data_IF_368666110373
#
_entry.id   IF_368666110373
#
_cell.length_a   1.000
_cell.length_b   1.000
_cell.length_c   1.000
_cell.angle_alpha   90.00
_cell.angle_beta   90.00
_cell.angle_gamma   90.00
#
_symmetry.space_group_name_H-M   'P 1'
#
loop_
_entity.id
_entity.type
_entity.pdbx_description
1 polymer ?
#
# COMPACT_ATOMS: atom_id res chain seq x y z
N UNK A 1 -3.22 -15.10 22.78
CA UNK A 1 -3.91 -15.83 21.62
C UNK A 1 -3.88 -15.17 20.25
N UNK A 2 -3.75 -14.97 19.26
CA UNK A 2 -3.65 -14.10 17.81
C UNK A 2 -5.34 -13.86 17.84
N UNK A 3 -5.15 -12.41 17.70
CA UNK A 3 -6.70 -11.96 17.05
C UNK A 3 -7.43 -12.38 15.90
N UNK A 4 -6.20 -12.59 14.80
CA UNK A 4 -6.71 -13.12 13.94
C UNK A 4 -6.17 -14.54 12.87
N UNK A 5 -6.97 -14.77 12.30
CA UNK A 5 -5.86 -16.07 11.42
C UNK A 5 -5.69 -15.39 10.22
N UNK A 6 -4.33 -15.20 9.66
CA UNK A 6 -3.27 -14.59 8.85
C UNK A 6 -3.01 -15.31 8.13
N UNK A 7 -3.24 -14.81 6.62
CA UNK A 7 -2.95 -15.55 5.45
C UNK A 7 -1.62 -14.38 4.88
N UNK A 8 -0.43 -14.53 4.65
CA UNK A 8 0.53 -13.86 4.53
C UNK A 8 0.90 -14.07 2.70
N UNK A 9 0.80 -13.23 1.68
CA UNK A 9 1.46 -13.44 0.44
C UNK A 9 2.64 -12.54 0.49
N UNK A 10 3.85 -13.25 -0.08
CA UNK A 10 5.18 -12.71 0.03
C UNK A 10 5.73 -13.28 -0.92
N UNK A 11 7.04 -12.62 -1.53
CA UNK A 11 8.65 -13.14 -2.26
C UNK A 11 9.29 -14.43 -1.36
N UNK A 12 9.29 -14.43 -0.47
CA UNK A 12 9.93 -15.29 0.08
C UNK A 12 9.30 -16.25 1.25
N UNK A 13 9.72 -17.52 1.66
CA UNK A 13 9.19 -17.91 2.95
C UNK A 13 8.99 -17.25 4.25
N UNK A 14 8.07 -16.98 4.82
CA UNK A 14 7.84 -16.64 6.26
C UNK A 14 6.98 -17.85 6.98
N UNK A 15 6.94 -18.13 8.50
CA UNK A 15 6.71 -18.97 9.71
C UNK A 15 5.24 -18.65 9.01
N UNK A 16 4.50 -19.80 9.54
CA UNK A 16 2.89 -19.80 9.43
C UNK A 16 1.96 -19.90 7.95
N UNK A 17 1.01 -19.46 7.26
CA UNK A 17 0.40 -19.41 6.68
C UNK A 17 0.96 -18.78 5.53
N UNK A 18 1.53 -19.26 4.67
CA UNK A 18 2.44 -18.55 3.68
C UNK A 18 1.93 -18.70 2.08
N UNK A 19 1.77 -17.66 1.27
CA UNK A 19 1.61 -18.39 -0.33
C UNK A 19 2.56 -17.23 -0.68
N UNK A 20 3.67 -18.15 -1.43
CA UNK A 20 4.89 -17.49 -2.28
C UNK A 20 4.35 -17.08 -3.52
N UNK A 21 4.48 -15.63 -3.89
CA UNK A 21 4.14 -15.10 -4.83
C UNK A 21 4.87 -13.47 -5.40
N UNK A 22 5.69 -13.14 -6.34
CA UNK A 22 6.10 -12.26 -6.98
C UNK A 22 4.95 -11.52 -7.36
N UNK A 23 4.57 -10.56 -6.50
CA UNK A 23 2.95 -9.63 -7.23
C UNK A 23 3.48 -8.55 -8.01
N UNK A 24 4.86 -8.70 -7.96
CA UNK A 24 5.45 -7.65 -9.64
C UNK A 24 5.42 -8.46 -10.94
N UNK A 25 4.86 -9.69 -10.92
CA UNK A 25 4.49 -10.14 -11.94
C UNK A 25 3.22 -11.11 -12.35
N UNK A 26 2.48 -10.46 -13.12
CA UNK A 26 1.00 -10.92 -13.18
C UNK A 26 0.72 -12.05 -13.49
N UNK A 27 1.91 -13.10 -13.98
CA UNK A 27 1.31 -14.37 -14.27
C UNK A 27 1.77 -15.27 -12.71
N UNK A 28 2.07 -14.57 -12.27
CA UNK A 28 1.98 -15.51 -10.96
C UNK A 28 0.92 -14.81 -9.70
N UNK A 29 0.74 -13.53 -10.17
CA UNK A 29 -0.68 -13.40 -9.11
C UNK A 29 -1.88 -14.53 -9.78
N UNK A 30 -1.88 -14.89 -10.76
CA UNK A 30 -3.41 -15.50 -11.13
C UNK A 30 -3.50 -16.48 -10.45
N UNK A 31 -2.59 -17.35 -10.12
CA UNK A 31 -2.39 -18.57 -9.37
C UNK A 31 -3.02 -18.12 -7.42
N UNK A 32 -2.42 -17.42 -7.55
CA UNK A 32 -3.01 -16.72 -6.27
C UNK A 32 -4.62 -16.57 -5.46
N UNK A 33 -4.38 -15.50 -7.21
CA UNK A 33 -5.97 -15.19 -7.17
C UNK A 33 -7.07 -16.06 -7.36
N UNK A 34 -6.52 -17.40 -7.95
CA UNK A 34 -7.53 -18.59 -8.36
C UNK A 34 -7.91 -19.88 -6.50
N UNK A 35 -6.55 -19.48 -6.10
CA UNK A 35 -6.72 -20.01 -4.21
C UNK A 35 -7.37 -19.27 -3.52
N UNK A 36 -7.23 -17.92 -3.63
CA UNK A 36 -8.05 -17.19 -3.05
C UNK A 36 -9.16 -16.81 -3.00
N UNK A 37 -9.59 -17.50 -3.93
CA UNK A 37 -11.56 -17.49 -3.86
C UNK A 37 -12.04 -18.30 -3.27
N UNK A 38 -11.35 -19.58 -3.20
CA UNK A 38 -11.69 -20.75 -2.24
C UNK A 38 -11.47 -20.55 -0.69
N UNK A 39 -10.94 -19.50 -0.59
CA UNK A 39 -11.28 -19.41 0.97
C UNK A 39 -11.61 -18.29 1.37
N UNK A 40 -12.41 -17.61 3.17
CA UNK A 40 -13.19 -17.45 3.52
C UNK A 40 -12.45 -15.94 3.99
N UNK A 41 -11.97 -14.88 2.93
CA UNK A 41 -11.44 -13.93 3.61
C UNK A 41 -12.07 -12.55 3.97
N UNK A 42 -12.31 -12.31 5.32
CA UNK A 42 -12.64 -11.21 5.81
C UNK A 42 -12.18 -9.76 5.73
N UNK A 43 -10.97 -9.90 5.85
CA UNK A 43 -10.08 -8.20 5.88
C UNK A 43 -9.02 -9.03 4.73
N UNK A 44 -8.97 -7.74 3.57
CA UNK A 44 -7.49 -7.88 2.98
C UNK A 44 -6.81 -6.79 3.41
N UNK A 45 -5.45 -6.81 3.46
CA UNK A 45 -4.89 -5.77 3.62
C UNK A 45 -3.36 -5.62 2.32
N UNK A 46 -3.53 -4.55 1.42
CA UNK A 46 -2.76 -4.49 0.16
C UNK A 46 -1.70 -3.94 0.71
N UNK A 47 -0.44 -4.83 1.48
CA UNK A 47 0.41 -4.11 1.99
C UNK A 47 2.12 -3.80 1.24
N UNK A 48 1.77 -4.59 0.10
CA UNK A 48 3.34 -4.60 -0.87
C UNK A 48 2.96 -3.57 -1.75
N UNK A 49 4.27 -3.24 -1.75
CA UNK A 49 4.65 -1.86 -2.61
C UNK A 49 5.99 -1.28 -2.40
N UNK A 50 6.59 -0.31 -3.02
CA UNK A 50 7.36 0.29 -3.77
C UNK A 50 8.20 0.15 -5.11
N UNK A 51 9.17 0.93 -4.84
CA UNK A 51 9.94 1.16 -6.28
C UNK A 51 11.19 1.91 -6.06
N UNK A 52 12.10 1.24 -7.12
CA UNK A 52 13.29 2.07 -6.76
C UNK A 52 13.19 3.45 -7.46
N UNK A 53 14.15 4.04 -6.65
CA UNK A 53 14.77 5.48 -7.39
C UNK A 53 15.43 5.13 -8.50
N UNK A 54 14.97 5.88 -9.72
CA UNK A 54 15.57 6.80 -10.84
C UNK A 54 15.32 7.97 -11.14
N UNK A 55 16.83 8.16 -12.20
CA UNK A 55 16.93 9.61 -12.72
C UNK A 55 15.45 9.46 -14.19
N UNK A 56 15.08 10.44 -14.01
CA UNK A 56 13.56 9.85 -15.27
C UNK A 56 14.30 9.70 -16.42
N UNK A 57 15.40 9.78 -17.00
CA UNK A 57 15.80 9.35 -18.50
C UNK A 57 16.71 8.11 -18.51
N UNK A 58 16.34 7.61 -17.23
CA UNK A 58 17.28 6.20 -16.78
C UNK A 58 16.04 5.25 -16.36
N UNK A 59 15.40 5.72 -16.80
CA UNK A 59 14.16 4.73 -16.09
C UNK A 59 13.94 3.44 -17.14
N UNK A 60 13.79 2.65 -17.21
CA UNK A 60 13.34 1.24 -18.36
C UNK A 60 11.51 1.27 -18.28
N UNK A 61 11.48 0.95 -19.23
CA UNK A 61 10.02 0.42 -19.47
C UNK A 61 9.57 -0.79 -18.98
N UNK A 62 10.42 -1.46 -18.57
CA UNK A 62 10.20 -2.97 -17.35
C UNK A 62 10.26 -2.61 -15.89
N UNK A 63 10.93 -1.29 -15.85
CA UNK A 63 10.72 -1.02 -14.30
C UNK A 63 9.42 -0.15 -13.87
N UNK A 64 8.80 0.00 -15.16
CA UNK A 64 7.47 0.99 -14.75
C UNK A 64 6.09 -0.32 -14.93
N UNK A 65 6.53 -1.28 -15.91
CA UNK A 65 5.53 -2.26 -16.11
C UNK A 65 5.66 -3.08 -14.34
N UNK A 66 6.46 -3.25 -14.11
CA UNK A 66 6.92 -4.21 -12.76
C UNK A 66 6.15 -3.39 -11.22
N UNK A 67 6.45 -1.68 -11.37
CA UNK A 67 6.05 -0.79 -10.40
C UNK A 67 4.43 -0.90 -10.17
N UNK A 68 4.25 -0.46 -11.95
CA UNK A 68 2.53 -0.29 -11.80
C UNK A 68 1.68 -1.95 -11.56
N UNK A 69 2.49 -2.61 -11.81
CA UNK A 69 1.86 -4.12 -11.66
C UNK A 69 1.96 -4.57 -9.82
N UNK A 70 2.72 -4.01 -9.25
CA UNK A 70 3.29 -4.33 -7.55
C UNK A 70 2.10 -3.17 -6.94
N UNK A 71 1.89 -2.10 -7.39
CA UNK A 71 1.51 -1.09 -6.89
C UNK A 71 -0.02 -0.55 -7.30
N UNK A 72 -0.24 -1.01 -8.27
CA UNK A 72 -1.66 -0.86 -8.89
C UNK A 72 -2.59 -2.21 -9.24
N UNK A 73 -2.02 -2.99 -10.28
CA UNK A 73 -2.53 -4.11 -10.43
C UNK A 73 -2.86 -5.25 -9.74
N UNK A 74 -1.81 -5.40 -8.78
CA UNK A 74 -2.03 -6.94 -7.74
C UNK A 74 -2.73 -6.38 -6.77
N UNK A 75 -3.20 -5.82 -6.33
CA UNK A 75 -4.07 -4.74 -5.10
C UNK A 75 -5.48 -4.73 -5.88
N UNK A 76 -5.50 -4.56 -7.69
CA UNK A 76 -7.17 -4.62 -7.80
C UNK A 76 -7.06 -6.33 -8.01
N UNK A 77 -6.22 -7.25 -8.41
CA UNK A 77 -6.73 -8.59 -8.49
C UNK A 77 -6.60 -9.36 -7.62
N UNK A 78 -6.09 -8.96 -6.36
CA UNK A 78 -6.46 -9.52 -5.21
C UNK A 78 -7.86 -9.45 -4.51
N UNK A 79 -8.32 -7.93 -5.08
CA UNK A 79 -9.40 -7.41 -4.48
C UNK A 79 -10.68 -8.19 -5.15
N UNK A 80 -10.45 -8.48 -6.40
CA UNK A 80 -11.34 -9.06 -7.34
C UNK A 80 -11.52 -10.46 -6.49
N UNK A 81 -10.52 -11.25 -6.45
CA UNK A 81 -10.42 -12.44 -6.36
C UNK A 81 -11.16 -12.57 -5.07
N UNK A 82 -11.73 -11.41 -4.12
CA UNK A 82 -12.20 -11.84 -2.66
C UNK A 82 -13.26 -11.06 -2.22
N UNK A 83 -13.69 -10.50 -3.49
CA UNK A 83 -15.09 -9.32 -3.65
C UNK A 83 -15.89 -9.70 -3.47
N UNK A 84 -16.34 -11.52 -4.35
CA UNK A 84 -17.58 -12.39 -4.43
C UNK A 84 -17.60 -13.07 -2.93
N UNK A 85 -16.77 -13.50 -2.46
CA UNK A 85 -17.17 -14.20 -0.96
C UNK A 85 -17.59 -13.19 -0.29
N UNK A 86 -17.07 -12.11 -0.36
CA UNK A 86 -17.29 -10.80 0.74
C UNK A 86 -18.82 -10.23 0.31
N UNK A 87 -18.77 -10.41 -0.64
CA UNK A 87 -20.19 -9.58 -1.01
C UNK A 87 -21.58 -10.78 -0.83
N UNK A 88 -21.19 -12.31 -0.55
CA UNK A 88 -22.33 -13.69 -0.43
C UNK A 88 -22.28 -13.65 0.78
N UNK A 89 -21.55 -12.94 2.09
CA UNK A 89 -21.32 -13.04 3.29
C UNK A 89 -22.05 -11.73 3.87
N UNK A 90 -22.23 -10.66 3.11
CA UNK A 90 -22.40 -9.08 3.27
C UNK A 90 -21.56 -8.35 4.07
N UNK A 91 -19.84 -8.93 4.26
CA UNK A 91 -19.26 -8.45 4.87
C UNK A 91 -17.88 -8.62 4.22
N UNK A 92 -16.99 -7.21 4.80
CA UNK A 92 -15.99 -7.22 4.16
C UNK A 92 -14.87 -5.66 4.00
N UNK A 93 -13.81 -6.35 4.54
CA UNK A 93 -12.68 -5.06 5.02
C UNK A 93 -11.53 -4.80 4.02
N UNK A 94 -10.87 -3.81 3.18
CA UNK A 94 -10.70 -3.56 1.87
C UNK A 94 -9.55 -2.44 2.41
N UNK A 95 -7.73 -2.72 2.69
CA UNK A 95 -7.23 -1.59 3.29
C UNK A 95 -6.03 -1.63 2.31
N UNK A 96 -5.97 -0.43 1.29
CA UNK A 96 -4.74 -0.43 0.50
C UNK A 96 -3.61 0.53 0.96
N UNK A 97 -2.70 0.20 1.62
CA UNK A 97 -2.09 0.91 1.46
C UNK A 97 -0.74 1.62 0.38
N UNK A 98 -1.21 3.10 0.37
CA UNK A 98 -0.74 4.03 -0.77
C UNK A 98 0.21 4.37 -0.01
N UNK A 99 0.51 5.87 -0.54
CA UNK A 99 1.92 6.55 0.08
C UNK A 99 1.63 8.28 -0.05
N UNK A 100 2.05 8.84 0.51
CA UNK A 100 1.85 10.61 0.18
C UNK A 100 2.80 10.93 -0.88
N UNK A 101 3.49 9.77 -1.77
CA UNK A 101 4.27 10.19 -2.37
C UNK A 101 2.70 10.11 -3.74
N UNK A 102 2.01 9.64 -3.93
CA UNK A 102 0.51 10.00 -4.57
C UNK A 102 0.35 11.49 -4.67
N UNK A 103 0.24 12.51 -3.85
CA UNK A 103 0.13 13.59 -3.49
C UNK A 103 0.85 14.68 -3.47
N UNK A 104 2.21 14.12 -3.44
CA UNK A 104 3.16 14.98 -3.11
C UNK A 104 4.09 14.67 -4.68
N UNK A 105 4.64 15.41 -5.07
CA UNK A 105 5.75 14.48 -6.57
C UNK A 105 7.24 14.59 -6.00
N UNK A 106 7.44 13.27 -6.19
CA UNK A 106 8.88 13.00 -5.63
C UNK A 106 9.05 12.69 -7.19
N UNK A 107 9.89 13.65 -7.64
CA UNK A 107 10.96 13.28 -9.04
C UNK A 107 11.88 11.98 -9.01
N UNK A 108 12.37 11.49 -8.27
CA UNK A 108 13.54 10.33 -8.51
C UNK A 108 12.00 8.76 -8.66
N UNK A 109 10.83 8.80 -8.34
CA UNK A 109 9.85 7.80 -8.35
C UNK A 109 8.94 8.35 -8.86
N UNK A 110 8.48 8.92 -9.99
CA UNK A 110 7.05 9.47 -10.29
C UNK A 110 6.35 8.49 -10.74
N UNK A 111 6.80 6.89 -11.22
CA UNK A 111 5.91 6.00 -11.87
C UNK A 111 5.06 5.36 -10.20
N UNK A 112 6.14 5.55 -9.37
CA UNK A 112 5.49 4.88 -7.62
C UNK A 112 4.49 6.21 -7.21
N UNK A 113 4.59 7.68 -6.89
CA UNK A 113 3.60 8.23 -7.31
C UNK A 113 2.10 7.75 -7.98
N UNK A 114 2.42 7.88 -9.51
CA UNK A 114 1.11 7.70 -10.39
C UNK A 114 0.31 6.44 -9.74
N UNK A 115 0.92 5.47 -9.72
CA UNK A 115 0.59 3.97 -9.33
C UNK A 115 -0.19 4.20 -8.36
N UNK A 116 -0.31 5.08 -7.11
CA UNK A 116 -0.33 4.80 -5.90
C UNK A 116 -1.34 6.17 -5.94
N UNK A 117 -1.32 7.03 -7.06
CA UNK A 117 -2.85 7.76 -7.12
C UNK A 117 -3.72 7.03 -7.89
N UNK A 118 -3.77 6.27 -8.78
CA UNK A 118 -4.68 5.30 -9.71
C UNK A 118 -4.86 4.13 -8.44
N UNK A 119 -4.14 3.70 -7.82
CA UNK A 119 -4.48 2.84 -6.88
C UNK A 119 -5.88 3.83 -5.87
N UNK A 120 -6.04 4.70 -5.18
CA UNK A 120 -6.61 5.43 -4.34
C UNK A 120 -7.94 5.93 -5.30
N UNK A 121 -7.92 6.16 -6.76
CA UNK A 121 -8.56 6.44 -7.50
C UNK A 121 -9.56 5.09 -7.33
N UNK A 122 -9.23 4.21 -7.71
CA UNK A 122 -9.83 2.98 -8.09
C UNK A 122 -10.76 2.51 -7.06
N UNK A 123 -9.81 2.35 -5.89
CA UNK A 123 -10.60 2.40 -4.69
C UNK A 123 -11.57 3.14 -4.13
N UNK A 124 -11.47 4.29 -3.79
CA UNK A 124 -12.57 5.02 -4.00
C UNK A 124 -14.22 4.80 -4.60
N UNK A 125 -13.34 4.21 -5.89
CA UNK A 125 -14.49 4.12 -6.96
C UNK A 125 -16.00 2.64 -6.33
N UNK A 126 -14.77 1.54 -6.03
CA UNK A 126 -14.94 0.68 -5.61
C UNK A 126 -16.01 0.36 -4.21
N UNK A 127 -14.96 1.42 -3.53
CA UNK A 127 -16.32 1.71 -2.36
C UNK A 127 -17.34 2.12 -2.39
N UNK A 128 -17.93 2.53 -3.42
CA UNK A 128 -19.08 3.20 -4.29
C UNK A 128 -19.82 2.20 -4.64
N UNK A 129 -19.14 1.01 -5.34
CA UNK A 129 -19.69 -0.06 -5.98
C UNK A 129 -20.21 -1.27 -5.07
N UNK A 130 -19.19 -1.04 -4.14
CA UNK A 130 -19.74 -2.38 -3.20
C UNK A 130 -20.43 -2.07 -2.06
N UNK A 131 -20.27 -1.00 -1.39
CA UNK A 131 -20.75 -0.32 -0.40
C UNK A 131 -21.73 -1.02 0.22
N UNK A 132 -23.11 -1.09 -0.56
CA UNK A 132 -24.41 -1.64 -0.14
C UNK A 132 -24.40 -2.96 -0.10
N UNK A 133 -23.02 -3.92 -0.12
CA UNK A 133 -22.95 -5.00 0.27
C UNK A 133 -22.35 -5.21 1.72
N UNK A 134 -22.33 -4.20 2.46
CA UNK A 134 -21.29 -4.24 4.14
C UNK A 134 -20.06 -4.47 3.81
N UNK A 135 -19.30 -4.17 2.26
CA UNK A 135 -17.81 -3.99 2.17
C UNK A 135 -17.72 -2.71 2.35
N UNK A 136 -16.57 -2.26 2.95
CA UNK A 136 -15.35 -1.08 3.05
C UNK A 136 -14.44 -1.40 2.65
N UNK A 137 -14.07 -0.23 1.50
CA UNK A 137 -12.80 -0.27 0.96
C UNK A 137 -12.03 1.57 1.18
N UNK A 138 -10.89 1.05 1.81
CA UNK A 138 -10.28 2.53 2.07
C UNK A 138 -8.57 2.53 1.83
N UNK A 139 -7.84 4.07 1.74
CA UNK A 139 -6.57 3.68 1.80
C UNK A 139 -5.98 4.10 2.70
N UNK A 140 -4.82 4.19 3.23
CA UNK A 140 -4.31 4.81 4.17
C UNK A 140 -2.71 5.01 3.35
N UNK A 141 -2.17 6.81 3.88
CA UNK A 141 -1.13 7.01 2.64
C UNK A 141 -0.19 7.35 4.00
N UNK A 142 0.74 6.41 4.28
CA UNK A 142 2.04 7.17 5.17
C UNK A 142 2.64 7.81 4.54
N UNK A 143 3.49 8.55 5.40
CA UNK A 143 4.58 9.33 5.00
C UNK A 143 6.02 9.04 4.90
N UNK A 144 6.69 9.60 5.49
CA UNK A 144 8.32 8.76 5.58
C UNK A 144 8.01 7.84 7.22
N UNK A 145 8.00 6.29 6.96
CA UNK A 145 8.26 5.47 7.85
C UNK A 145 9.45 4.65 8.01
N UNK A 146 10.01 4.32 9.36
CA UNK A 146 11.28 3.49 8.94
C UNK A 146 11.12 1.91 8.97
N UNK A 147 10.92 1.66 8.05
CA UNK A 147 11.28 0.71 7.19
C UNK A 147 12.85 0.33 6.42
N UNK A 148 13.02 -1.03 6.56
CA UNK A 148 14.47 -1.53 5.99
C UNK A 148 14.28 -0.68 4.34
N UNK A 149 13.16 -1.50 3.61
CA UNK A 149 13.19 -1.20 2.04
C UNK A 149 13.07 0.84 1.98
N UNK A 150 12.89 1.61 2.77
CA UNK A 150 12.57 2.93 2.77
C UNK A 150 13.73 3.71 3.35
N UNK A 151 14.03 2.80 4.13
CA UNK A 151 15.97 3.05 4.47
C UNK A 151 16.75 2.85 3.19
N UNK A 152 16.97 1.76 3.00
CA UNK A 152 17.30 1.68 1.37
C UNK A 152 17.18 2.53 0.33
N UNK A 153 16.28 2.53 0.04
CA UNK A 153 15.42 3.77 -0.83
C UNK A 153 16.01 5.31 -0.90
N UNK A 154 16.40 5.27 0.48
CA UNK A 154 15.97 6.76 0.81
C UNK A 154 17.74 6.90 0.58
N UNK A 155 18.98 6.10 0.92
CA UNK A 155 20.34 6.08 0.31
C UNK A 155 20.09 6.39 -0.93
N UNK A 156 19.58 5.10 -1.59
CA UNK A 156 20.14 4.75 -3.14
C UNK A 156 19.81 6.42 -3.79
N UNK A 157 18.61 7.47 -3.30
CA UNK A 157 17.76 8.62 -3.56
C UNK A 157 19.09 9.71 -3.27
N UNK A 158 19.57 9.67 -1.80
CA UNK A 158 21.15 10.68 -1.81
C UNK A 158 21.77 10.49 -2.42
N UNK A 159 22.55 9.10 -2.86
CA UNK A 159 23.31 8.62 -3.55
C UNK A 159 23.05 9.01 -4.79
N UNK A 160 22.23 9.31 -5.77
CA UNK A 160 21.83 9.78 -6.89
C UNK A 160 21.68 11.08 -7.30
N UNK A 161 21.74 12.42 -5.91
CA UNK A 161 21.55 13.68 -5.61
C UNK A 161 22.96 14.03 -5.51
N UNK A 162 24.31 12.99 -4.96
CA UNK A 162 25.53 13.18 -4.66
C UNK A 162 25.15 14.05 -2.94
N UNK A 163 24.02 13.67 -2.72
CA UNK A 163 24.20 14.06 -1.16
C UNK A 163 24.34 13.07 0.27
N UNK A 164 24.66 13.56 1.30
CA UNK A 164 24.88 12.55 2.66
C UNK A 164 23.70 11.96 2.32
N UNK A 165 24.37 10.93 3.01
CA UNK A 165 23.55 9.31 3.47
C UNK A 165 22.30 9.60 3.89
N UNK A 166 22.09 10.33 5.15
CA UNK A 166 21.36 11.13 5.95
C UNK A 166 20.92 11.87 5.50
N UNK A 167 20.43 12.71 4.21
CA UNK A 167 20.17 13.64 3.66
C UNK A 167 18.24 13.65 3.78
N UNK A 168 17.98 12.58 3.48
CA UNK A 168 16.69 12.47 3.25
C UNK A 168 15.94 11.95 4.30
N UNK A 169 16.30 11.35 5.40
CA UNK A 169 15.81 11.09 6.56
C UNK A 169 15.69 12.37 7.53
N UNK A 170 16.74 13.00 7.39
CA UNK A 170 16.84 14.72 8.06
C UNK A 170 15.53 15.59 7.37
N UNK A 171 15.34 15.49 5.86
CA UNK A 171 14.80 16.40 4.87
C UNK A 171 12.84 15.55 5.58
N UNK A 172 12.96 14.13 5.52
CA UNK A 172 11.52 13.77 6.18
C UNK A 172 11.06 14.10 7.22
N UNK A 173 11.89 14.33 7.93
CA UNK A 173 11.79 14.25 9.47
C UNK A 173 11.57 15.69 9.79
N UNK A 174 12.17 16.78 9.12
CA UNK A 174 11.89 18.17 9.53
C UNK A 174 11.20 18.63 8.46
N UNK A 175 10.66 17.99 7.45
CA UNK A 175 9.60 18.26 6.60
C UNK A 175 8.13 17.63 7.12
N UNK A 176 8.28 17.39 8.37
CA UNK A 176 7.05 16.49 8.78
C UNK A 176 6.38 17.52 9.79
N UNK A 177 5.63 17.98 10.17
CA UNK A 177 4.95 19.17 11.21
C UNK A 177 5.21 17.99 12.78
N UNK A 178 5.28 16.64 12.88
CA UNK A 178 6.13 16.53 13.68
C UNK A 178 7.02 16.13 14.60
N UNK A 179 8.39 16.70 13.48
CA UNK A 179 9.56 16.73 13.71
C UNK A 179 10.28 15.39 13.56
N UNK A 180 9.41 14.40 13.22
CA UNK A 180 9.78 13.13 13.39
C UNK A 180 9.17 11.81 11.93
N UNK A 181 9.91 11.00 11.77
CA UNK A 181 8.75 10.13 10.83
C UNK A 181 7.78 9.52 11.35
N UNK A 182 6.83 9.00 10.35
CA UNK A 182 5.73 7.67 11.47
C UNK A 182 6.28 6.21 12.09
N UNK A 183 6.24 6.41 12.71
CA UNK A 183 6.13 4.98 13.55
C UNK A 183 5.13 3.87 12.79
N UNK A 184 5.60 2.52 12.74
CA UNK A 184 4.54 1.39 12.27
C UNK A 184 3.93 1.48 12.84
N UNK A 185 3.45 1.62 14.40
CA UNK A 185 2.76 1.13 15.19
C UNK A 185 1.66 2.24 15.22
N UNK A 186 1.96 3.44 14.22
CA UNK A 186 0.89 4.30 14.60
C UNK A 186 0.10 3.92 13.03
N UNK A 187 0.81 3.22 11.99
CA UNK A 187 0.09 2.94 11.02
C UNK A 187 -1.23 1.75 11.03
N UNK A 188 -0.54 0.34 12.05
CA UNK A 188 -1.01 -0.38 12.61
C UNK A 188 -2.61 -0.44 13.32
N UNK A 189 -2.49 0.81 14.41
CA UNK A 189 -3.32 1.54 15.41
C UNK A 189 -4.46 1.99 14.42
N UNK A 190 -4.01 2.73 13.06
CA UNK A 190 -5.31 3.14 12.13
C UNK A 190 -6.14 1.85 11.22
N UNK A 191 -5.11 1.00 11.35
CA UNK A 191 -5.42 -0.39 10.28
C UNK A 191 -6.62 -1.11 11.48
N UNK A 192 -6.18 -1.27 12.61
CA UNK A 192 -7.00 -1.84 13.71
C UNK A 192 -8.20 -1.33 13.59
N UNK A 193 -8.77 -0.22 14.09
CA UNK A 193 -9.37 0.58 14.04
C UNK A 193 -10.61 0.63 12.59
N UNK A 194 -9.99 0.41 11.49
CA UNK A 194 -10.75 0.73 10.26
C UNK A 194 -11.04 -0.15 9.82
N UNK A 195 -10.63 -1.45 10.39
CA UNK A 195 -11.47 -2.93 9.74
C UNK A 195 -12.39 -3.74 10.74
N UNK A 196 -12.12 -2.56 12.22
CA UNK A 196 -13.42 -3.15 13.49
C UNK A 196 -14.82 -2.77 13.16
N UNK A 197 -16.01 -3.44 13.66
CA UNK A 197 -17.16 -2.95 13.50
C UNK A 197 -17.35 -1.64 14.01
N UNK A 198 -16.47 -0.97 14.57
CA UNK A 198 -17.00 0.02 15.44
C UNK A 198 -16.78 1.72 13.57
N UNK A 199 -16.06 0.88 12.51
CA UNK A 199 -15.69 1.71 11.72
C UNK A 199 -16.52 1.26 10.16
N UNK A 200 -17.65 0.51 10.43
CA UNK A 200 -18.72 0.56 9.59
C UNK A 200 -19.09 1.31 8.60
N UNK A 201 -19.48 2.73 8.95
CA UNK A 201 -19.55 3.87 7.68
C UNK A 201 -18.42 4.55 7.56
N UNK A 202 -17.33 3.52 7.88
CA UNK A 202 -15.79 4.30 7.20
C UNK A 202 -15.49 4.03 5.75
N UNK A 203 -16.00 4.12 4.54
CA UNK A 203 -15.49 3.51 3.21
C UNK A 203 -15.26 4.83 2.01
N UNK A 204 -14.74 4.45 1.74
CA UNK A 204 -13.96 5.20 0.23
C UNK A 204 -13.33 6.04 0.52
N UNK A 205 -12.05 6.45 1.95
CA UNK A 205 -11.51 7.45 2.33
C UNK A 205 -10.29 6.96 2.30
N UNK A 206 -9.86 8.23 2.26
CA UNK A 206 -7.89 8.15 1.85
C UNK A 206 -7.19 9.06 2.90
N UNK A 207 -6.68 7.90 4.08
CA UNK A 207 -6.00 8.49 5.20
C UNK A 207 -4.56 8.92 5.24
N UNK A 208 -4.42 10.46 5.43
CA UNK A 208 -3.00 10.62 5.61
C UNK A 208 -2.57 10.56 6.80
N UNK A 209 -1.35 9.43 7.25
CA UNK A 209 -0.63 9.27 8.27
C UNK A 209 0.94 9.65 8.11
N UNK A 210 1.45 11.43 8.00
CA UNK A 210 1.85 11.67 7.84
C UNK A 210 2.77 12.53 8.52
N UNK A 211 1.55 13.52 9.56
CA UNK A 211 2.03 14.68 10.21
C UNK A 211 2.32 15.48 9.74
N UNK A 212 1.60 16.00 8.64
CA UNK A 212 1.65 16.88 7.61
C UNK A 212 2.45 18.26 8.14
N UNK A 213 3.07 18.61 6.76
CA UNK A 213 3.13 20.11 6.81
C UNK A 213 2.11 21.29 6.03
N UNK A 214 2.01 22.04 5.91
CA UNK A 214 1.08 22.93 5.01
C UNK A 214 0.85 22.77 3.05
N UNK A 215 1.79 22.11 2.97
CA UNK A 215 2.03 21.97 1.70
C UNK A 215 1.83 20.65 0.99
N UNK A 216 1.16 19.45 1.77
CA UNK A 216 1.72 17.85 1.28
C UNK A 216 0.02 17.48 1.42
N UNK A 217 -1.42 17.78 1.69
CA UNK A 217 -2.38 17.75 1.30
C UNK A 217 -3.01 18.18 -0.14
#
# INVERSE_FOLDING_TARGET
KNKYNVITINRRFFEGNNIICDLSKIGEIKKVTDELTELEIDVLINNAGGAEPRIFNQLLVDELIECTNLNYHAPILLMQAVLEGMKNRKYGRIINISSIASKSPRPLIPHYGAAKSALEKFSSSMAVAYGDNGITINCICPGGVHTETSLKNRKQMAHILGKEENYYNDMMASGNGLGRMVNVEEIVSLIDFIISENAQAISGQVYNICGVKEHSC
#
